data_IF_865238149565
#
_entry.id   IF_865238149565
#
_cell.length_a   1.000
_cell.length_b   1.000
_cell.length_c   1.000
_cell.angle_alpha   90.00
_cell.angle_beta   90.00
_cell.angle_gamma   90.00
#
_symmetry.space_group_name_H-M   'P 1'
#
loop_
_entity.id
_entity.type
_entity.pdbx_description
1 polymer ?
#
# COMPACT_ATOMS: atom_id res chain seq x y z
N UNK A 1 -73.21 24.90 -19.74
CA UNK A 1 -71.84 24.62 -19.68
C UNK A 1 -71.73 23.44 -18.62
N UNK A 2 -71.85 22.11 -19.04
CA UNK A 2 -70.97 21.12 -18.39
C UNK A 2 -70.51 20.08 -19.21
N UNK A 3 -70.66 19.81 -20.54
CA UNK A 3 -69.77 19.06 -20.95
C UNK A 3 -68.73 19.28 -21.32
N UNK A 4 -68.14 20.20 -21.65
CA UNK A 4 -66.86 20.62 -22.18
C UNK A 4 -65.54 20.00 -20.93
N UNK A 5 -65.86 19.85 -19.66
CA UNK A 5 -65.32 19.99 -18.33
C UNK A 5 -64.96 18.37 -17.99
N UNK A 6 -65.89 17.52 -18.48
CA UNK A 6 -65.58 16.52 -18.08
C UNK A 6 -64.52 15.29 -19.03
N UNK A 7 -64.65 15.78 -20.28
CA UNK A 7 -63.64 15.35 -21.36
C UNK A 7 -62.34 15.54 -21.01
N UNK A 8 -61.82 16.86 -20.70
CA UNK A 8 -60.36 17.22 -20.15
C UNK A 8 -59.70 16.40 -19.16
N UNK A 9 -60.76 16.39 -18.17
CA UNK A 9 -60.02 16.02 -16.59
C UNK A 9 -59.79 14.26 -17.19
N UNK A 10 -60.94 13.69 -18.07
CA UNK A 10 -60.33 12.14 -18.28
C UNK A 10 -59.00 11.71 -18.69
N UNK A 11 -58.44 12.85 -20.27
CA UNK A 11 -57.49 12.78 -21.10
C UNK A 11 -56.45 13.26 -19.81
N UNK A 12 -56.40 13.61 -19.01
CA UNK A 12 -55.31 14.28 -18.49
C UNK A 12 -54.88 12.90 -17.42
N UNK A 13 -56.41 12.20 -17.07
CA UNK A 13 -55.59 11.07 -15.92
C UNK A 13 -55.19 9.89 -16.77
N UNK A 14 -55.46 9.59 -17.99
CA UNK A 14 -55.16 9.08 -19.04
C UNK A 14 -53.95 9.11 -19.23
N UNK A 15 -53.52 10.26 -19.66
CA UNK A 15 -52.05 10.96 -19.90
C UNK A 15 -50.83 10.51 -18.78
N UNK A 16 -51.63 10.77 -17.20
CA UNK A 16 -50.74 10.81 -16.18
C UNK A 16 -50.59 9.18 -15.92
N UNK A 17 -51.43 8.34 -15.89
CA UNK A 17 -51.47 6.98 -16.05
C UNK A 17 -50.38 6.14 -17.07
N UNK A 18 -50.26 7.21 -18.23
CA UNK A 18 -49.80 6.50 -19.36
C UNK A 18 -47.87 6.85 -19.06
N UNK A 19 -47.37 8.17 -18.94
CA UNK A 19 -46.25 8.74 -18.00
C UNK A 19 -46.09 7.71 -16.77
N UNK A 20 -46.94 7.70 -16.01
CA UNK A 20 -46.86 6.65 -14.96
C UNK A 20 -45.99 5.31 -15.09
N UNK A 21 -46.60 4.43 -15.78
CA UNK A 21 -46.45 3.49 -16.73
C UNK A 21 -45.20 3.04 -16.53
N UNK A 22 -44.95 4.46 -17.70
CA UNK A 22 -43.74 4.54 -19.01
C UNK A 22 -42.37 4.73 -18.16
N UNK A 23 -42.52 5.29 -16.78
CA UNK A 23 -41.36 5.64 -16.04
C UNK A 23 -41.47 4.48 -15.07
N UNK A 24 -42.53 3.58 -14.41
CA UNK A 24 -42.46 2.26 -13.86
C UNK A 24 -41.63 1.52 -14.89
N UNK A 25 -41.68 1.46 -16.09
CA UNK A 25 -41.64 0.72 -16.88
C UNK A 25 -39.64 0.50 -17.34
N UNK A 26 -39.46 2.11 -17.18
CA UNK A 26 -38.13 2.56 -17.22
C UNK A 26 -37.20 2.41 -16.21
N UNK A 27 -37.88 2.51 -15.03
CA UNK A 27 -37.12 2.08 -13.78
C UNK A 27 -36.75 0.23 -13.45
N UNK A 28 -38.24 0.06 -13.95
CA UNK A 28 -37.88 -1.73 -13.94
C UNK A 28 -37.13 -2.38 -14.92
N UNK A 29 -36.68 -1.69 -16.01
CA UNK A 29 -35.82 -1.58 -16.95
C UNK A 29 -34.48 -1.27 -16.99
N UNK A 30 -33.95 -0.58 -16.03
CA UNK A 30 -32.79 0.40 -15.82
C UNK A 30 -32.67 0.08 -14.26
N UNK A 31 -33.49 -0.73 -13.90
CA UNK A 31 -32.69 -1.44 -12.75
C UNK A 31 -32.48 -3.08 -12.58
N UNK A 32 -33.33 -3.87 -13.65
CA UNK A 32 -32.86 -5.24 -13.88
C UNK A 32 -31.74 -5.57 -14.51
N UNK A 33 -30.57 -4.70 -15.30
CA UNK A 33 -29.64 -5.31 -15.47
C UNK A 33 -28.40 -4.89 -14.41
N UNK A 34 -29.01 -4.28 -13.28
CA UNK A 34 -28.52 -4.52 -11.51
C UNK A 34 -28.98 -5.90 -10.74
N UNK A 35 -30.02 -6.26 -10.74
CA UNK A 35 -30.47 -7.32 -10.15
C UNK A 35 -29.70 -8.88 -11.19
N UNK A 36 -30.17 -8.80 -12.26
CA UNK A 36 -29.80 -10.13 -12.91
C UNK A 36 -28.78 -10.58 -13.63
N UNK A 37 -27.62 -10.11 -12.98
CA UNK A 37 -25.93 -10.61 -13.23
C UNK A 37 -25.53 -10.81 -11.86
N UNK A 38 -26.22 -11.91 -10.74
CA UNK A 38 -25.76 -12.85 -10.26
C UNK A 38 -26.08 -14.67 -10.59
N UNK A 39 -25.34 -14.57 -11.69
CA UNK A 39 -24.61 -16.02 -11.65
C UNK A 39 -24.00 -15.93 -10.25
N UNK A 40 -23.85 -16.66 -9.32
CA UNK A 40 -23.06 -17.13 -8.29
C UNK A 40 -22.42 -18.25 -8.86
N UNK A 41 -21.04 -17.44 -9.97
CA UNK A 41 -19.67 -18.74 -10.17
C UNK A 41 -19.72 -19.38 -8.85
N UNK A 42 -19.65 -20.56 -8.36
CA UNK A 42 -18.98 -20.93 -7.29
C UNK A 42 -17.90 -21.36 -8.31
N UNK A 43 -16.94 -20.70 -8.79
CA UNK A 43 -15.89 -21.12 -8.75
C UNK A 43 -15.45 -21.95 -7.00
N UNK A 44 -15.28 -23.63 -7.81
CA UNK A 44 -14.61 -24.31 -6.96
C UNK A 44 -12.91 -24.25 -7.47
N UNK A 45 -12.59 -23.00 -6.83
CA UNK A 45 -10.94 -23.13 -6.56
C UNK A 45 -10.48 -23.92 -5.51
N UNK A 46 -10.34 -25.22 -6.21
CA UNK A 46 -9.78 -26.29 -5.73
C UNK A 46 -8.23 -25.47 -4.60
N UNK A 47 -8.09 -25.87 -3.42
CA UNK A 47 -6.89 -25.35 -2.88
C UNK A 47 -5.55 -25.77 -3.76
N UNK A 48 -5.17 -24.44 -3.87
CA UNK A 48 -3.60 -24.06 -4.61
C UNK A 48 -2.47 -25.28 -3.98
N UNK A 49 -2.43 -26.39 -4.46
CA UNK A 49 -1.59 -27.27 -3.99
C UNK A 49 -0.21 -26.30 -3.31
N UNK A 50 -0.42 -26.62 -1.79
CA UNK A 50 1.41 -26.17 -1.14
C UNK A 50 2.78 -26.08 -1.66
N UNK A 51 2.41 -27.14 -2.22
CA UNK A 51 3.70 -27.36 -3.06
C UNK A 51 3.86 -26.27 -3.84
N UNK A 52 3.37 -25.73 -4.84
CA UNK A 52 3.31 -24.92 -5.71
C UNK A 52 3.70 -23.61 -5.19
N UNK A 53 3.41 -23.20 -4.24
CA UNK A 53 3.65 -22.15 -3.48
C UNK A 53 4.90 -21.54 -2.86
N UNK A 54 5.91 -22.57 -3.04
CA UNK A 54 7.74 -22.65 -2.77
C UNK A 54 8.11 -21.27 -3.91
N UNK A 55 7.34 -21.58 -5.32
CA UNK A 55 7.79 -20.48 -6.20
C UNK A 55 7.64 -19.01 -6.23
N UNK A 56 6.53 -18.64 -5.24
CA UNK A 56 5.74 -18.04 -5.47
C UNK A 56 6.73 -16.16 -5.32
N UNK A 57 7.78 -16.26 -4.83
CA UNK A 57 8.90 -15.27 -5.06
C UNK A 57 9.41 -15.37 -6.18
N UNK A 58 10.11 -16.06 -7.02
CA UNK A 58 10.43 -16.06 -7.87
C UNK A 58 9.12 -15.51 -8.95
N UNK A 59 8.23 -16.14 -8.97
CA UNK A 59 7.43 -15.24 -10.19
C UNK A 59 6.67 -13.68 -10.14
N UNK A 60 6.90 -14.10 -8.62
CA UNK A 60 6.42 -12.53 -8.44
C UNK A 60 7.67 -11.60 -9.25
N UNK A 61 9.13 -11.87 -8.83
CA UNK A 61 10.00 -11.42 -9.14
C UNK A 61 10.06 -11.18 -10.93
N UNK A 62 9.87 -12.43 -11.52
CA UNK A 62 9.90 -12.48 -12.93
C UNK A 62 8.78 -11.60 -13.34
N UNK A 63 7.36 -11.60 -12.94
CA UNK A 63 6.49 -10.16 -13.35
C UNK A 63 7.08 -9.06 -13.54
N UNK A 64 7.44 -8.79 -12.69
CA UNK A 64 7.98 -7.50 -12.43
C UNK A 64 9.26 -7.02 -13.35
N UNK A 65 10.21 -8.15 -13.26
CA UNK A 65 11.32 -7.33 -13.72
C UNK A 65 11.72 -6.57 -14.68
N UNK A 66 10.99 -7.21 -16.02
CA UNK A 66 11.15 -5.87 -16.95
C UNK A 66 10.74 -4.71 -16.95
N UNK A 67 9.92 -4.17 -15.90
CA UNK A 67 9.24 -3.05 -15.39
C UNK A 67 10.72 -2.04 -14.55
N UNK A 68 11.25 -3.08 -13.42
CA UNK A 68 12.43 -2.69 -12.64
C UNK A 68 12.56 -1.25 -13.19
N UNK A 69 12.55 -0.55 -12.20
CA UNK A 69 13.35 1.12 -11.94
C UNK A 69 15.18 0.70 -12.01
N UNK A 70 16.12 1.34 -13.14
CA UNK A 70 17.03 1.01 -12.98
C UNK A 70 17.55 2.21 -11.31
N UNK A 71 18.40 1.03 -10.61
CA UNK A 71 18.66 1.93 -9.51
C UNK A 71 19.85 3.26 -9.66
N UNK A 72 20.52 3.38 -10.77
CA UNK A 72 21.31 4.52 -11.49
C UNK A 72 20.13 5.26 -12.02
N UNK A 73 19.09 5.24 -12.33
CA UNK A 73 18.80 6.41 -12.64
C UNK A 73 18.26 7.79 -11.77
N UNK A 74 18.40 8.70 -12.87
CA UNK A 74 18.66 9.74 -11.93
C UNK A 74 17.22 10.71 -11.79
N UNK A 75 16.22 10.32 -12.45
CA UNK A 75 14.91 10.96 -12.67
C UNK A 75 13.96 9.68 -12.51
N UNK A 76 13.00 10.04 -11.84
CA UNK A 76 11.61 9.22 -12.14
C UNK A 76 9.85 10.09 -12.53
N UNK A 77 9.26 9.38 -13.27
CA UNK A 77 8.10 10.05 -13.70
C UNK A 77 7.25 9.69 -13.31
N UNK A 78 6.48 9.68 -12.73
CA UNK A 78 4.71 9.20 -12.01
C UNK A 78 4.13 8.68 -13.00
N UNK A 79 2.92 7.89 -12.74
CA UNK A 79 2.05 7.72 -13.70
C UNK A 79 1.24 8.82 -13.66
N UNK A 80 1.02 9.59 -12.62
CA UNK A 80 0.54 11.19 -11.99
C UNK A 80 0.92 12.61 -12.89
N UNK A 81 2.28 11.98 -13.33
CA UNK A 81 3.27 13.07 -14.10
C UNK A 81 4.03 14.21 -12.96
N UNK A 82 4.59 13.34 -12.39
CA UNK A 82 5.20 14.33 -10.79
C UNK A 82 6.34 13.84 -11.07
N UNK A 83 7.26 14.50 -11.23
CA UNK A 83 9.01 14.67 -11.80
C UNK A 83 9.62 14.73 -10.54
N UNK A 84 10.39 13.57 -10.13
CA UNK A 84 11.28 13.16 -9.22
C UNK A 84 12.73 13.04 -9.78
N UNK A 85 13.63 14.09 -9.20
CA UNK A 85 14.90 13.82 -9.76
C UNK A 85 16.07 13.77 -8.42
N UNK A 86 16.64 12.72 -8.56
CA UNK A 86 18.02 12.29 -7.13
C UNK A 86 19.28 13.34 -7.60
N UNK A 87 19.71 14.01 -6.15
CA UNK A 87 20.40 14.99 -6.32
C UNK A 87 22.03 14.77 -6.85
N UNK A 88 22.51 15.18 -7.89
CA UNK A 88 24.29 14.63 -7.99
C UNK A 88 24.93 14.07 -6.78
N UNK A 89 24.64 14.26 -5.54
CA UNK A 89 25.32 13.54 -4.82
C UNK A 89 25.04 12.76 -3.78
N UNK A 90 23.53 12.76 -4.12
CA UNK A 90 22.72 11.78 -3.20
C UNK A 90 22.66 10.10 -3.80
N UNK A 91 23.29 9.97 -4.97
CA UNK A 91 23.56 8.49 -5.45
C UNK A 91 24.44 7.59 -4.85
N UNK A 92 24.07 6.97 -3.67
CA UNK A 92 24.60 6.17 -2.56
C UNK A 92 25.13 4.83 -2.90
N UNK A 93 23.73 4.02 -3.57
CA UNK A 93 23.72 2.59 -3.75
C UNK A 93 23.51 2.63 -4.89
N UNK A 94 24.58 1.70 -5.68
CA UNK A 94 24.70 1.21 -6.86
C UNK A 94 24.82 -0.11 -7.29
N UNK A 95 24.38 -1.06 -5.94
CA UNK A 95 23.92 -2.43 -5.98
C UNK A 95 22.54 -2.51 -4.95
N UNK A 96 21.50 -3.76 -4.73
CA UNK A 96 20.64 -4.05 -4.62
C UNK A 96 21.42 -4.52 -3.20
N UNK A 97 20.90 -4.41 -2.35
CA UNK A 97 20.82 -4.35 -0.67
C UNK A 97 20.40 -5.78 -0.19
N UNK A 98 19.26 -6.74 -1.37
CA UNK A 98 18.39 -7.99 -1.50
C UNK A 98 18.36 -8.05 0.51
N UNK A 99 18.52 -9.37 0.79
CA UNK A 99 18.74 -9.76 2.16
C UNK A 99 19.12 -8.78 3.62
N UNK A 100 19.88 -8.27 3.23
CA UNK A 100 20.50 -6.86 3.69
C UNK A 100 19.32 -5.93 4.55
N UNK A 101 18.41 -5.78 3.56
CA UNK A 101 17.09 -4.95 3.62
C UNK A 101 15.83 -5.81 4.38
N UNK A 102 15.07 -5.31 5.64
CA UNK A 102 13.85 -5.69 6.34
C UNK A 102 13.12 -4.87 5.65
N UNK A 103 11.95 -5.39 5.18
CA UNK A 103 10.11 -5.22 5.73
C UNK A 103 9.65 -5.83 6.49
N UNK A 104 9.65 -4.67 7.11
CA UNK A 104 8.90 -5.41 8.52
C UNK A 104 7.53 -4.95 8.99
N UNK A 105 6.53 -5.71 9.08
CA UNK A 105 5.21 -6.16 9.68
C UNK A 105 5.04 -6.55 11.17
N UNK A 106 4.72 -5.48 12.05
CA UNK A 106 4.63 -5.57 13.52
C UNK A 106 2.64 -5.78 13.46
N UNK A 107 2.58 -6.87 14.58
CA UNK A 107 1.24 -6.57 15.11
C UNK A 107 1.07 -6.84 16.57
N UNK A 108 0.16 -6.92 17.37
CA UNK A 108 -0.24 -7.72 18.56
C UNK A 108 -1.03 -8.51 18.60
N UNK A 109 -2.21 -8.34 17.48
CA UNK A 109 -3.38 -9.27 16.66
C UNK A 109 -2.95 -10.61 16.19
N UNK A 110 -3.23 -11.63 16.46
CA UNK A 110 -2.89 -13.04 15.72
C UNK A 110 -4.83 -12.57 14.97
N UNK A 111 -4.68 -12.19 13.83
CA UNK A 111 -6.00 -12.62 13.12
C UNK A 111 -5.95 -13.68 12.23
N UNK A 112 -6.89 -14.80 12.56
CA UNK A 112 -6.81 -15.95 11.93
C UNK A 112 -8.39 -15.86 10.99
N UNK A 113 -9.10 -15.08 11.45
CA UNK A 113 -10.41 -15.17 11.03
C UNK A 113 -10.42 -15.06 8.73
N UNK A 114 -11.57 -14.92 8.37
CA UNK A 114 -11.98 -15.03 6.62
C UNK A 114 -11.16 -13.76 6.56
N UNK A 115 -10.69 -14.31 5.20
CA UNK A 115 -10.01 -12.59 4.39
C UNK A 115 -8.69 -12.19 5.22
N UNK A 116 -7.96 -13.19 5.99
CA UNK A 116 -6.90 -12.61 6.68
C UNK A 116 -5.40 -13.46 6.23
N UNK A 117 -4.69 -12.90 6.28
CA UNK A 117 -3.27 -13.75 5.73
C UNK A 117 -2.71 -14.78 6.23
N UNK A 118 -3.55 -15.26 7.94
CA UNK A 118 -2.98 -16.02 8.94
C UNK A 118 -3.86 -17.22 8.75
N UNK A 119 -5.18 -17.14 7.73
CA UNK A 119 -6.11 -17.88 8.16
C UNK A 119 -6.16 -19.44 7.00
N UNK A 120 -6.26 -20.54 8.00
CA UNK A 120 -5.59 -21.82 7.43
C UNK A 120 -6.61 -22.01 5.87
N UNK A 121 -7.29 -21.57 6.10
CA UNK A 121 -8.17 -21.59 4.50
C UNK A 121 -7.84 -21.10 3.31
N UNK A 122 -7.77 -21.47 1.95
CA UNK A 122 -7.97 -20.33 0.73
C UNK A 122 -8.25 -19.30 0.82
N UNK A 123 -7.85 -17.95 0.65
CA UNK A 123 -8.20 -16.96 0.73
C UNK A 123 -9.35 -16.31 -0.07
N UNK A 124 -10.33 -16.59 -0.45
CA UNK A 124 -11.41 -15.95 -1.29
C UNK A 124 -10.98 -14.23 -0.86
N UNK A 125 -10.69 -13.88 -2.14
CA UNK A 125 -10.45 -12.53 -2.98
C UNK A 125 -11.33 -11.68 -2.62
N UNK A 126 -12.81 -11.86 -2.42
CA UNK A 126 -13.24 -11.00 -2.00
C UNK A 126 -13.56 -10.64 -0.77
N UNK A 127 -13.29 -11.22 -0.03
CA UNK A 127 -13.05 -11.44 1.54
C UNK A 127 -12.15 -10.44 2.22
N UNK A 128 -10.62 -10.39 1.30
CA UNK A 128 -9.60 -9.73 1.45
C UNK A 128 -9.68 -8.54 2.32
N UNK A 129 -9.06 -8.23 3.57
CA UNK A 129 -9.34 -7.58 4.87
C UNK A 129 -7.91 -6.12 4.28
N UNK A 130 -8.45 -5.19 4.27
CA UNK A 130 -7.53 -3.43 4.19
C UNK A 130 -5.98 -4.24 4.78
N UNK A 131 -5.67 -4.19 5.98
CA UNK A 131 -4.55 -4.84 6.75
C UNK A 131 -4.08 -6.10 6.29
N UNK A 132 -4.83 -7.02 5.83
CA UNK A 132 -4.37 -8.34 5.07
C UNK A 132 -3.50 -7.87 3.54
N UNK A 133 -4.33 -6.75 2.71
CA UNK A 133 -4.08 -6.12 1.62
C UNK A 133 -2.74 -5.46 2.07
N UNK A 134 -2.71 -4.46 2.85
CA UNK A 134 -1.18 -4.19 2.97
C UNK A 134 0.38 -4.72 3.33
N UNK A 135 -0.36 -5.97 4.29
CA UNK A 135 1.24 -6.75 4.65
C UNK A 135 1.23 -7.33 3.17
N UNK A 136 0.29 -7.86 2.59
CA UNK A 136 0.36 -8.32 1.41
C UNK A 136 1.03 -7.51 0.46
N UNK A 137 0.75 -6.45 0.37
CA UNK A 137 1.56 -5.42 -0.32
C UNK A 137 3.41 -5.31 0.05
N UNK A 138 3.22 -5.28 1.40
CA UNK A 138 4.93 -5.22 1.93
C UNK A 138 5.39 -6.75 1.07
N UNK A 139 4.80 -7.45 1.48
CA UNK A 139 5.96 -8.98 1.51
C UNK A 139 5.45 -9.22 -0.31
N UNK A 140 4.62 -8.78 -0.92
CA UNK A 140 5.10 -8.33 -2.69
C UNK A 140 6.40 -7.93 -2.63
N UNK A 141 6.57 -6.29 -2.00
CA UNK A 141 7.48 -5.56 -2.62
C UNK A 141 9.20 -6.18 -2.44
N UNK A 142 8.86 -6.69 -1.16
CA UNK A 142 10.14 -8.11 -0.68
C UNK A 142 10.53 -8.42 -1.36
N UNK A 143 9.62 -9.42 -2.07
CA UNK A 143 9.72 -10.28 -3.10
C UNK A 143 10.10 -9.75 -4.54
N UNK A 144 9.65 -8.96 -4.97
CA UNK A 144 9.77 -8.03 -6.54
C UNK A 144 11.29 -7.88 -6.24
N UNK A 145 12.17 -6.96 -4.72
CA UNK A 145 13.83 -7.03 -5.16
C UNK A 145 14.48 -7.75 -4.74
N UNK A 146 14.00 -9.15 -3.74
CA UNK A 146 14.32 -10.07 -3.12
C UNK A 146 15.25 -9.47 -1.53
N UNK A 147 14.80 -8.54 -0.91
CA UNK A 147 14.29 -8.08 0.28
C UNK A 147 13.99 -9.14 1.19
N UNK A 148 14.34 -9.03 2.27
CA UNK A 148 13.75 -10.20 3.45
C UNK A 148 12.18 -9.37 4.09
N UNK A 149 12.03 -10.55 4.09
CA UNK A 149 10.64 -10.09 5.00
C UNK A 149 9.69 -10.37 5.91
N UNK A 150 9.46 -9.92 7.58
CA UNK A 150 9.18 -10.32 8.35
C UNK A 150 7.83 -9.68 8.67
N UNK A 151 6.85 -10.77 8.88
CA UNK A 151 5.53 -10.34 10.16
C UNK A 151 5.59 -10.61 11.47
N UNK A 152 5.89 -10.04 12.02
CA UNK A 152 6.01 -10.03 13.85
C UNK A 152 5.18 -9.90 14.45
N UNK A 153 4.41 -11.28 15.36
CA UNK A 153 3.48 -10.72 16.14
C UNK A 153 4.24 -10.57 17.50
N UNK A 154 4.47 -9.08 18.08
CA UNK A 154 4.86 -8.90 18.83
C UNK A 154 4.03 -9.00 20.72
N UNK A 155 5.19 -9.26 21.57
CA UNK A 155 4.36 -9.18 22.64
C UNK A 155 3.46 -8.09 23.35
N UNK A 156 2.37 -8.14 24.58
CA UNK A 156 1.90 -7.01 24.68
C UNK A 156 2.67 -6.57 26.05
N UNK A 157 3.12 -5.65 25.60
CA UNK A 157 3.79 -4.35 26.47
C UNK A 157 2.66 -3.58 27.64
N UNK A 158 3.02 -4.28 29.01
CA UNK A 158 2.13 -3.52 30.06
C UNK A 158 1.99 -1.95 30.11
N UNK A 159 1.14 -2.13 30.37
CA UNK A 159 0.19 -0.57 29.87
C UNK A 159 0.64 0.42 29.07
N UNK A 160 1.33 0.07 28.05
CA UNK A 160 1.31 0.50 26.58
C UNK A 160 0.74 0.81 25.51
N UNK A 161 0.02 1.53 25.05
CA UNK A 161 -0.41 1.73 23.70
C UNK A 161 -0.29 0.49 22.70
N UNK A 162 -0.98 0.13 21.70
CA UNK A 162 -0.77 -0.88 20.70
C UNK A 162 0.61 -1.28 19.95
N UNK A 163 0.64 0.44 19.57
CA UNK A 163 1.38 1.17 18.43
C UNK A 163 2.65 1.33 19.08
N UNK A 164 3.15 1.20 20.42
CA UNK A 164 4.29 1.28 21.17
C UNK A 164 5.20 -0.02 20.81
N UNK A 165 4.73 -1.05 20.10
CA UNK A 165 5.27 -2.44 19.58
C UNK A 165 6.30 -2.17 18.43
N UNK A 166 6.14 -1.22 17.97
CA UNK A 166 7.24 -1.01 16.28
C UNK A 166 8.42 -0.49 16.98
N UNK A 167 8.48 -0.22 18.16
CA UNK A 167 10.22 0.63 18.70
C UNK A 167 10.83 -0.35 19.04
N UNK A 168 10.37 -1.10 19.87
CA UNK A 168 11.34 -2.46 20.65
C UNK A 168 11.81 -3.50 18.89
N UNK A 169 10.51 -3.95 18.47
CA UNK A 169 10.80 -4.67 17.11
C UNK A 169 11.48 -4.36 15.84
N UNK A 170 11.66 -2.80 15.84
CA UNK A 170 12.60 -2.24 14.67
C UNK A 170 14.42 -2.63 15.19
N UNK A 171 14.06 -1.99 16.71
CA UNK A 171 15.87 -2.23 17.60
C UNK A 171 16.23 -3.56 17.60
N UNK A 172 15.38 -5.01 17.75
CA UNK A 172 15.64 -6.00 17.61
C UNK A 172 15.72 -6.63 16.11
N UNK A 173 15.48 -5.88 15.10
CA UNK A 173 16.04 -6.24 13.56
C UNK A 173 16.77 -5.57 12.90
N UNK A 174 17.10 -4.24 13.43
CA UNK A 174 18.65 -4.19 13.81
C UNK A 174 19.86 -4.49 14.04
N UNK A 175 19.61 -5.67 15.05
CA UNK A 175 20.71 -6.46 15.48
C UNK A 175 21.43 -7.30 14.29
N UNK A 176 20.41 -7.69 12.98
CA UNK A 176 20.94 -8.82 12.33
C UNK A 176 20.73 -7.46 10.27
N UNK A 177 20.10 -7.17 10.50
CA UNK A 177 19.74 -6.39 9.54
C UNK A 177 20.53 -4.82 8.74
N UNK A 178 21.10 -4.38 8.32
CA UNK A 178 21.77 -2.75 7.90
C UNK A 178 20.46 -2.04 7.59
N UNK A 179 19.31 -2.34 7.37
CA UNK A 179 18.38 -2.00 6.79
C UNK A 179 17.27 -2.36 7.48
N UNK A 180 16.29 -1.67 8.05
CA UNK A 180 14.89 -1.93 8.68
C UNK A 180 13.79 -0.96 7.99
N UNK A 181 12.89 -1.58 7.21
CA UNK A 181 11.53 -0.49 6.84
C UNK A 181 10.41 -0.95 7.84
N UNK A 182 10.09 -0.43 8.44
CA UNK A 182 8.46 -0.13 9.03
C UNK A 182 7.53 0.28 8.53
N UNK A 183 6.21 -0.70 8.34
CA UNK A 183 5.20 0.22 7.68
C UNK A 183 4.03 -0.27 8.33
N UNK A 184 2.77 0.69 9.01
CA UNK A 184 1.94 0.29 9.20
C UNK A 184 1.04 0.02 7.85
N UNK A 185 0.02 -1.06 8.60
CA UNK A 185 -0.97 -1.97 7.89
C UNK A 185 -1.85 -1.27 6.62
N UNK A 186 -1.80 0.08 6.97
CA UNK A 186 -2.67 0.43 6.70
C UNK A 186 -1.60 1.75 5.58
N UNK A 187 -0.93 1.36 5.35
CA UNK A 187 0.71 1.81 4.61
C UNK A 187 1.07 1.21 3.39
N UNK A 188 0.69 1.36 2.06
CA UNK A 188 1.27 0.79 1.52
C UNK A 188 2.42 1.08 -0.01
N UNK A 189 2.93 0.53 -0.42
CA UNK A 189 3.96 0.76 -1.72
C UNK A 189 3.02 0.83 -3.14
N UNK A 190 2.92 2.09 -3.56
CA UNK A 190 2.39 3.11 -4.61
C UNK A 190 3.24 2.13 -5.99
N UNK A 191 4.25 2.39 -6.38
CA UNK A 191 5.08 2.04 -7.00
C UNK A 191 6.32 0.91 -6.61
N UNK A 192 5.63 -0.55 -6.67
CA UNK A 192 6.58 -1.59 -6.33
C UNK A 192 7.45 -1.76 -7.53
N UNK A 193 7.94 -1.27 -8.32
CA UNK A 193 9.08 -1.61 -9.49
C UNK A 193 10.22 -0.54 -9.19
N UNK A 194 10.02 0.47 -7.95
CA UNK A 194 10.57 1.22 -7.42
C UNK A 194 12.05 0.54 -6.68
N UNK A 195 13.32 0.36 -7.00
CA UNK A 195 14.06 -0.65 -5.86
C UNK A 195 14.09 0.54 -4.70
N UNK A 196 13.98 0.41 -3.12
CA UNK A 196 14.00 0.66 -2.18
C UNK A 196 15.20 1.50 -2.17
N UNK A 197 16.54 1.38 -2.57
CA UNK A 197 17.52 1.85 -2.57
C UNK A 197 17.80 3.31 -3.51
N UNK A 198 16.54 3.41 -4.15
CA UNK A 198 16.56 4.70 -5.30
C UNK A 198 15.75 5.48 -4.52
N UNK A 199 14.69 5.22 -3.53
CA UNK A 199 14.02 5.79 -2.52
C UNK A 199 14.77 6.38 -1.56
N UNK A 200 16.00 6.22 -1.26
CA UNK A 200 16.83 6.23 -0.01
C UNK A 200 17.87 6.66 -0.72
N UNK A 201 18.25 7.29 -1.75
CA UNK A 201 18.68 8.24 -2.40
C UNK A 201 18.06 9.53 -2.44
N UNK A 202 16.68 9.15 -3.10
CA UNK A 202 15.97 9.85 -3.12
C UNK A 202 15.43 11.14 -2.19
N UNK A 203 15.45 10.79 -0.80
CA UNK A 203 15.03 11.52 0.25
C UNK A 203 17.10 11.65 1.16
N UNK A 204 17.22 11.59 0.75
CA UNK A 204 19.26 11.74 0.63
C UNK A 204 18.86 11.30 2.09
N UNK A 205 19.00 9.42 2.24
CA UNK A 205 19.39 8.98 3.72
C UNK A 205 20.72 8.52 3.18
N UNK A 206 21.74 8.21 4.29
CA UNK A 206 23.11 8.52 4.15
C UNK A 206 23.41 7.18 5.25
N UNK A 207 24.37 7.26 5.56
CA UNK A 207 25.25 6.34 6.48
C UNK A 207 24.81 7.06 8.22
N UNK A 208 25.03 8.27 7.59
CA UNK A 208 24.57 9.14 9.26
C UNK A 208 23.19 9.22 9.65
N UNK A 209 22.36 9.04 8.75
CA UNK A 209 20.52 8.52 9.00
C UNK A 209 20.70 7.61 10.07
N UNK A 210 19.89 7.94 10.69
CA UNK A 210 19.67 6.83 12.32
C UNK A 210 18.59 6.77 11.45
N UNK A 211 17.63 7.40 11.60
CA UNK A 211 16.11 6.90 11.08
C UNK A 211 15.45 8.32 10.09
N UNK A 212 15.02 7.87 9.41
CA UNK A 212 14.38 8.30 8.53
C UNK A 212 12.23 8.48 8.34
N UNK A 213 11.53 9.45 8.36
CA UNK A 213 9.78 9.05 8.47
C UNK A 213 9.41 10.54 7.76
N UNK A 214 8.77 10.24 7.03
CA UNK A 214 7.71 11.26 6.59
C UNK A 214 6.60 12.07 7.44
N UNK A 215 7.03 13.41 6.98
CA UNK A 215 6.15 14.68 7.72
C UNK A 215 4.43 13.95 8.16
N UNK A 216 3.77 14.43 9.63
CA UNK A 216 1.85 14.74 9.41
C UNK A 216 1.64 15.19 8.19
N UNK A 217 0.52 15.55 8.27
CA UNK A 217 0.05 17.24 7.35
C UNK A 217 -0.02 17.85 8.16
N UNK A 218 0.43 19.57 7.53
CA UNK A 218 1.13 20.18 8.62
C UNK A 218 -0.21 21.10 9.50
N UNK A 219 -0.47 20.97 10.17
CA UNK A 219 -1.84 21.19 10.52
C UNK A 219 -1.86 21.35 12.58
N UNK A 220 -2.45 22.56 12.80
CA UNK A 220 -1.79 22.56 14.46
C UNK A 220 -2.27 21.19 15.21
N UNK A 221 -2.59 20.51 14.68
CA UNK A 221 -2.94 19.45 15.49
C UNK A 221 -1.87 18.27 15.81
N UNK A 222 -0.65 18.30 14.50
CA UNK A 222 0.51 17.82 14.09
C UNK A 222 1.68 18.37 14.57
N UNK A 223 1.50 19.54 15.82
CA UNK A 223 2.92 20.03 15.56
C UNK A 223 2.76 19.73 17.45
N UNK A 224 4.33 19.51 16.99
CA UNK A 224 4.76 19.22 18.50
C UNK A 224 4.55 20.35 19.65
N UNK A 225 5.27 19.69 20.87
CA UNK A 225 5.81 21.24 21.88
C UNK A 225 6.24 22.54 21.71
N UNK A 226 7.18 22.12 20.73
CA UNK A 226 8.04 23.33 19.69
C UNK A 226 7.43 24.13 18.56
N UNK A 227 6.55 23.37 18.26
CA UNK A 227 5.69 23.45 17.17
C UNK A 227 6.14 23.34 15.66
N UNK A 228 7.03 22.25 15.94
CA UNK A 228 7.50 21.38 14.28
C UNK A 228 6.63 20.21 14.34
N UNK A 229 6.49 20.32 12.79
CA UNK A 229 5.50 19.24 12.41
C UNK A 229 6.02 17.77 12.79
N UNK A 230 4.84 16.86 13.24
CA UNK A 230 5.37 15.43 14.08
C UNK A 230 5.73 14.62 12.57
N UNK A 231 6.59 13.97 12.99
CA UNK A 231 7.18 12.67 11.66
C UNK A 231 5.99 11.76 11.99
N UNK A 232 5.62 10.93 10.92
CA UNK A 232 4.25 9.84 10.76
C UNK A 232 5.24 9.05 11.04
N UNK A 233 5.07 7.82 12.13
CA UNK A 233 5.61 6.57 12.78
C UNK A 233 4.80 5.29 11.95
N UNK A 234 3.34 5.31 11.07
CA UNK A 234 3.54 4.98 10.29
C UNK A 234 4.32 4.01 9.02
N UNK A 235 5.34 4.69 8.76
CA UNK A 235 6.20 4.55 7.70
C UNK A 235 7.59 4.95 8.59
N UNK A 236 8.61 4.02 8.66
CA UNK A 236 9.64 3.94 9.46
C UNK A 236 10.95 3.51 8.71
N UNK A 237 12.24 4.29 8.24
CA UNK A 237 13.60 3.68 7.73
C UNK A 237 14.57 3.75 8.76
N UNK A 238 15.37 2.83 8.96
CA UNK A 238 16.24 2.54 10.31
C UNK A 238 17.39 1.77 9.54
N UNK A 239 18.25 3.28 9.82
CA UNK A 239 19.84 2.29 9.50
C UNK A 239 20.62 1.72 11.06
N UNK A 240 21.22 0.62 10.36
CA UNK A 240 22.31 0.18 11.57
C UNK A 240 22.93 0.51 11.71
N UNK A 241 23.46 1.07 12.74
CA UNK A 241 24.33 1.52 14.03
C UNK A 241 24.14 1.91 15.52
N UNK A 242 25.21 1.55 16.19
CA UNK A 242 25.12 1.56 17.57
C UNK A 242 24.68 3.00 18.13
N UNK A 243 24.39 3.98 17.27
CA UNK A 243 24.13 5.30 17.67
C UNK A 243 21.98 5.06 17.05
N UNK A 244 21.44 4.40 16.33
CA UNK A 244 20.62 3.90 16.25
C UNK A 244 19.62 2.83 17.07
N UNK A 245 20.81 2.08 17.40
CA UNK A 245 20.31 1.14 18.43
C UNK A 245 20.12 1.76 19.59
N UNK A 246 20.69 2.87 20.05
CA UNK A 246 20.74 4.06 21.56
C UNK A 246 19.46 4.78 21.15
N UNK A 247 19.47 5.22 20.14
CA UNK A 247 18.03 6.02 19.48
C UNK A 247 16.66 5.16 20.11
N UNK A 248 16.69 3.58 19.65
CA UNK A 248 15.42 3.08 20.14
C UNK A 248 15.48 2.64 21.15
N UNK A 249 16.61 3.17 21.88
CA UNK A 249 16.55 2.38 23.58
C UNK A 249 15.98 3.79 24.38
N UNK A 250 16.23 5.09 23.66
CA UNK A 250 15.73 6.10 24.66
C UNK A 250 14.00 6.46 24.16
N UNK A 251 13.86 6.16 22.74
CA UNK A 251 12.50 6.25 22.02
C UNK A 251 11.87 5.33 23.36
N UNK A 252 12.29 4.01 23.02
CA UNK A 252 11.56 2.76 23.75
C UNK A 252 11.27 3.33 25.62
N UNK A 253 12.38 3.38 25.95
CA UNK A 253 12.45 4.35 27.21
C UNK A 253 12.10 5.71 27.80
N UNK A 254 11.65 6.05 26.91
CA UNK A 254 10.95 7.86 27.09
C UNK A 254 9.56 7.70 27.63
N UNK A 255 8.60 6.47 27.70
CA UNK A 255 7.76 6.60 28.84
C UNK A 255 8.24 6.08 30.32
N UNK A 256 9.11 5.95 30.74
CA UNK A 256 9.90 5.55 32.50
C UNK A 256 10.12 7.07 33.04
N UNK A 257 10.44 8.03 31.90
CA UNK A 257 10.35 9.54 32.23
C UNK A 257 12.05 9.82 33.40
N UNK A 258 13.38 8.28 32.74
CA UNK A 258 14.30 7.95 33.27
C UNK A 258 15.08 9.47 32.81
N UNK A 259 14.95 9.55 31.19
CA UNK A 259 15.71 10.86 30.30
C UNK A 259 14.80 11.98 30.28
N UNK A 260 13.92 11.72 29.55
CA UNK A 260 12.84 12.56 29.37
C UNK A 260 11.91 12.85 29.79
N UNK A 261 11.64 14.00 30.97
CA UNK A 261 10.39 14.45 31.98
C UNK A 261 9.35 14.71 30.91
N UNK A 262 8.12 14.37 31.30
CA UNK A 262 6.76 14.51 30.70
C UNK A 262 6.40 13.42 29.93
N UNK A 263 7.42 12.49 29.30
CA UNK A 263 7.16 11.76 28.31
C UNK A 263 6.35 10.59 28.57
N UNK A 264 6.15 10.25 29.75
CA UNK A 264 4.89 9.43 30.30
C UNK A 264 3.79 9.24 29.81
N UNK A 265 2.99 10.40 29.67
CA UNK A 265 1.61 10.21 28.97
C UNK A 265 1.34 9.94 27.96
N UNK A 266 2.63 9.64 26.63
CA UNK A 266 2.38 9.15 25.30
C UNK A 266 2.77 8.13 25.35
N UNK A 267 2.40 7.24 26.73
CA UNK A 267 2.27 6.13 26.81
C UNK A 267 0.95 5.31 26.64
N UNK A 268 0.02 6.27 26.43
CA UNK A 268 -1.46 6.48 26.40
C UNK A 268 -2.26 7.24 25.29
N UNK A 269 -1.35 8.86 25.66
CA UNK A 269 -2.24 9.75 25.09
C UNK A 269 -2.05 9.71 23.04
N UNK A 270 -2.87 10.03 22.46
CA UNK A 270 -2.37 10.05 21.16
C UNK A 270 -1.55 11.37 20.91
N UNK A 271 -0.55 11.23 19.58
CA UNK A 271 -0.03 10.11 19.07
C UNK A 271 0.52 9.10 19.92
N UNK A 272 0.96 9.07 20.99
CA UNK A 272 1.73 7.44 21.19
C UNK A 272 2.82 7.84 21.27
N UNK A 273 3.90 6.43 20.58
CA UNK A 273 4.80 6.71 20.29
C UNK A 273 5.58 7.81 19.43
N UNK A 274 5.03 8.28 18.41
CA UNK A 274 5.11 9.34 17.47
C UNK A 274 5.30 11.14 17.93
N UNK A 275 4.35 11.16 19.41
CA UNK A 275 4.47 12.59 20.32
C UNK A 275 5.51 12.52 21.19
N UNK A 276 5.42 10.83 21.25
CA UNK A 276 6.84 11.34 22.00
C UNK A 276 8.23 10.74 21.43
N UNK A 277 8.85 10.31 20.46
CA UNK A 277 9.45 10.63 19.47
C UNK A 277 9.73 12.10 19.31
N UNK A 278 8.54 12.99 18.60
CA UNK A 278 8.48 14.44 17.96
C UNK A 278 8.84 15.48 19.50
N UNK A 279 8.08 15.15 20.40
CA UNK A 279 8.20 15.92 21.41
C UNK A 279 9.29 15.86 22.35
N UNK A 280 9.96 14.39 22.53
CA UNK A 280 11.09 14.26 22.76
C UNK A 280 12.64 14.16 22.44
N UNK A 281 12.53 12.43 22.18
CA UNK A 281 13.40 12.05 21.12
C UNK A 281 14.31 12.82 20.09
N UNK A 282 13.55 13.33 19.28
CA UNK A 282 14.23 13.96 18.12
C UNK A 282 15.41 15.02 18.57
N UNK A 283 14.93 15.83 19.93
CA UNK A 283 15.56 16.64 20.12
C UNK A 283 17.32 16.83 20.22
N UNK A 284 17.51 15.21 21.04
CA UNK A 284 18.82 14.61 20.80
C UNK A 284 19.72 14.70 19.54
N UNK A 285 18.91 14.81 18.80
CA UNK A 285 19.48 14.15 17.38
C UNK A 285 19.51 15.32 16.12
N UNK A 286 20.52 15.49 15.22
CA UNK A 286 20.30 16.01 13.96
C UNK A 286 19.56 15.99 12.97
N UNK A 287 19.52 17.62 11.95
CA UNK A 287 18.59 16.89 10.98
C UNK A 287 19.35 15.69 9.95
N UNK A 288 20.58 15.56 10.04
CA UNK A 288 21.11 14.48 9.44
C UNK A 288 20.99 13.00 10.09
N UNK A 289 20.61 12.77 11.33
CA UNK A 289 20.51 11.78 11.86
C UNK A 289 19.09 11.22 11.72
N UNK A 290 17.70 12.54 11.91
CA UNK A 290 16.49 12.54 11.84
C UNK A 290 16.17 12.57 10.59
N UNK A 291 16.01 12.36 9.71
CA UNK A 291 15.74 12.72 7.85
C UNK A 291 13.99 12.85 7.90
N UNK A 292 13.56 13.83 7.23
CA UNK A 292 12.13 14.14 7.31
C UNK A 292 11.95 13.74 5.88
N UNK A 293 11.06 12.91 5.27
CA UNK A 293 10.67 12.41 4.43
C UNK A 293 9.44 13.62 4.50
N UNK A 294 9.72 14.15 2.92
CA UNK A 294 8.48 15.06 2.42
C UNK A 294 7.29 14.63 2.18
N UNK A 295 5.81 15.07 3.08
CA UNK A 295 4.85 13.96 3.78
C UNK A 295 4.28 13.59 2.16
N UNK A 296 3.94 14.43 1.18
CA UNK A 296 3.97 13.85 -0.35
C UNK A 296 4.45 12.63 -0.67
N UNK A 297 5.74 12.42 -0.41
CA UNK A 297 6.37 10.89 -0.80
C UNK A 297 5.83 9.40 -0.09
N UNK A 298 5.68 10.04 1.12
CA UNK A 298 5.51 8.95 2.29
C UNK A 298 4.61 8.64 3.14
N UNK A 299 3.54 9.86 2.92
CA UNK A 299 2.57 9.48 4.22
C UNK A 299 0.96 10.63 3.83
N UNK A 300 -0.10 10.10 4.11
CA UNK A 300 -1.28 11.00 3.87
C UNK A 300 -1.71 9.78 2.62
N UNK A 301 -3.30 9.62 2.73
CA UNK A 301 -3.97 8.51 1.45
C UNK A 301 -3.55 9.62 0.06
N UNK A 302 -2.82 10.68 -0.40
CA UNK A 302 -2.02 10.53 -1.59
C UNK A 302 -0.83 10.60 -1.44
N UNK A 303 -0.11 10.70 -0.90
CA UNK A 303 1.01 9.78 -0.99
C UNK A 303 1.38 8.96 -2.26
N UNK A 304 2.74 9.77 -2.65
CA UNK A 304 3.22 8.94 -3.97
C UNK A 304 3.60 7.94 -3.93
N UNK A 305 4.65 7.70 -3.01
CA UNK A 305 5.39 6.70 -3.07
C UNK A 305 4.90 4.83 -1.93
N UNK A 306 4.90 6.19 -0.92
CA UNK A 306 4.13 5.20 0.47
C UNK A 306 2.75 6.18 0.54
N UNK A 307 1.66 5.54 0.47
CA UNK A 307 -0.06 5.74 0.82
C UNK A 307 -0.12 5.70 1.76
N UNK A 308 -0.56 6.02 3.28
CA UNK A 308 -0.84 6.11 4.09
C UNK A 308 -2.56 5.91 4.61
N UNK A 309 -3.32 5.23 4.24
CA UNK A 309 -4.71 5.05 4.11
C UNK A 309 -5.42 5.05 5.56
N UNK A 310 -5.04 6.15 6.30
CA UNK A 310 -5.63 6.24 7.76
C UNK A 310 -7.01 6.39 8.19
N UNK A 311 -8.10 6.65 7.14
CA UNK A 311 -9.44 6.80 6.83
C UNK A 311 -10.32 5.96 6.27
N UNK A 312 -9.26 5.16 4.88
CA UNK A 312 -10.10 4.02 4.44
C UNK A 312 -9.57 3.10 4.65
N UNK A 313 -9.96 2.25 5.40
CA UNK A 313 -9.07 1.31 5.89
C UNK A 313 -9.03 -0.02 5.16
N UNK A 314 -10.35 -0.16 4.06
CA UNK A 314 -10.16 -1.16 3.16
C UNK A 314 -9.39 -0.45 1.86
N UNK A 315 -8.54 0.42 1.67
CA UNK A 315 -7.80 0.69 0.36
C UNK A 315 -6.89 0.14 0.51
N UNK A 316 -6.19 -0.41 1.24
CA UNK A 316 -4.86 -1.14 0.85
C UNK A 316 -5.35 -2.85 0.03
N UNK A 317 -6.18 -3.13 0.40
CA UNK A 317 -6.53 -4.13 -0.65
C UNK A 317 -7.09 -4.15 -1.63
N UNK A 318 -7.36 -3.09 -2.21
CA UNK A 318 -8.20 -2.24 -2.98
C UNK A 318 -6.74 -2.01 -4.07
N UNK A 319 -5.84 -0.95 -3.58
CA UNK A 319 -4.76 -0.88 -3.75
C UNK A 319 -3.93 -1.94 -4.48
N UNK A 320 -3.82 -3.06 -3.87
CA UNK A 320 -3.19 -4.24 -3.93
C UNK A 320 -3.81 -5.07 -5.21
N UNK A 321 -4.98 -5.21 -5.23
CA UNK A 321 -5.65 -6.15 -6.11
C UNK A 321 -5.51 -5.00 -7.38
N UNK A 322 -5.64 -3.72 -7.87
CA UNK A 322 -5.59 -2.85 -8.75
C UNK A 322 -3.82 -3.41 -9.17
N UNK A 323 -3.10 -3.03 -8.36
CA UNK A 323 -1.71 -3.20 -9.03
C UNK A 323 -1.71 -4.65 -9.19
N UNK A 324 -2.07 -5.70 -8.58
CA UNK A 324 -1.71 -7.14 -9.37
C UNK A 324 -2.48 -7.26 -10.88
N UNK A 325 -3.51 -6.63 -11.23
CA UNK A 325 -4.38 -6.26 -12.34
C UNK A 325 -3.33 -6.01 -13.13
N UNK A 326 -3.44 -4.44 -12.84
CA UNK A 326 -2.05 -3.70 -13.93
C UNK A 326 -0.70 -4.49 -14.60
N UNK A 327 -0.16 -5.36 -13.39
CA UNK A 327 0.79 -5.79 -13.77
C UNK A 327 0.60 -7.31 -15.29
N UNK A 328 -0.55 -7.99 -14.65
CA UNK A 328 -1.27 -9.05 -15.41
C UNK A 328 -1.34 -8.39 -16.81
N UNK A 329 -2.39 -7.09 -16.57
CA UNK A 329 -2.63 -6.66 -18.22
C UNK A 329 -1.34 -6.44 -19.11
N UNK A 330 -0.46 -5.94 -18.48
CA UNK A 330 0.66 -5.49 -18.99
C UNK A 330 1.24 -6.71 -19.84
N UNK A 331 1.60 -7.90 -18.72
CA UNK A 331 2.22 -9.60 -18.91
C UNK A 331 1.27 -9.39 -20.52
N UNK A 332 0.55 -9.71 -20.13
CA UNK A 332 -0.70 -10.75 -21.21
C UNK A 332 -0.70 -9.98 -22.82
N UNK A 333 -0.66 -8.69 -22.55
CA UNK A 333 -0.23 -7.60 -23.49
C UNK A 333 0.83 -7.59 -24.43
N UNK A 334 2.21 -7.90 -23.46
CA UNK A 334 3.83 -7.79 -23.55
C UNK A 334 3.35 -9.28 -24.74
N UNK A 335 2.73 -10.55 -23.64
CA UNK A 335 3.01 -12.11 -24.79
C UNK A 335 2.13 -12.03 -25.85
N UNK A 336 1.28 -11.51 -26.15
CA UNK A 336 0.23 -11.22 -27.51
C UNK A 336 1.35 -10.52 -28.28
N UNK A 337 1.98 -9.48 -28.03
CA UNK A 337 2.96 -9.06 -28.70
C UNK A 337 4.37 -9.95 -29.44
N UNK A 338 4.77 -10.73 -28.20
CA UNK A 338 5.72 -11.73 -28.47
C UNK A 338 5.29 -12.25 -29.64
N UNK A 339 3.82 -13.27 -29.40
CA UNK A 339 3.41 -13.94 -30.25
C UNK A 339 2.02 -13.05 -31.53
N UNK A 340 2.80 -12.17 -32.06
CA UNK A 340 2.23 -11.61 -33.55
C UNK A 340 1.59 -12.70 -33.77
N UNK A 341 2.42 -13.79 -34.06
CA UNK A 341 1.21 -14.84 -35.52
C UNK A 341 -0.14 -15.07 -35.09
N UNK A 342 -0.42 -15.02 -33.57
CA UNK A 342 -2.12 -15.37 -33.77
C UNK A 342 -2.93 -14.02 -33.67
N UNK A 343 -2.72 -13.23 -34.22
CA UNK A 343 -3.19 -11.44 -34.95
C UNK A 343 -3.06 -12.03 -36.55
N UNK A 344 -4.13 -11.78 -37.22
CA UNK A 344 -4.68 -11.82 -38.49
C UNK A 344 -5.17 -10.59 -38.93
N UNK A 345 -4.48 -9.55 -39.45
CA UNK A 345 -5.39 -8.64 -40.21
C UNK A 345 -6.14 -9.16 -41.01
N UNK A 346 -7.54 -9.45 -40.85
CA UNK A 346 -8.44 -9.75 -41.72
C UNK A 346 -9.36 -8.45 -42.60
N UNK A 347 -8.98 -7.63 -42.72
CA UNK A 347 -9.34 -6.36 -43.10
C UNK A 347 -9.70 -6.06 -44.91
N UNK A 348 -8.77 -6.69 -45.55
CA UNK A 348 -8.42 -7.01 -46.70
C UNK A 348 -9.07 -8.37 -47.35
N UNK A 349 -9.32 -9.41 -46.71
CA UNK A 349 -10.22 -10.71 -47.46
C UNK A 349 -11.75 -10.83 -47.46
N UNK A 350 -11.56 -10.72 -48.43
CA UNK A 350 -13.01 -11.30 -49.33
C UNK A 350 -14.02 -12.46 -49.35
N UNK A 351 -13.03 -13.66 -48.83
CA UNK A 351 -13.27 -14.81 -48.93
C UNK A 351 -12.68 -15.59 -47.49
N UNK A 352 -12.91 -16.87 -47.69
CA UNK A 352 -12.61 -17.43 -46.17
C UNK A 352 -10.85 -17.79 -46.12
N UNK A 353 -10.72 -17.64 -44.53
CA UNK A 353 -9.26 -17.76 -44.11
C UNK A 353 -8.32 -19.39 -43.96
N UNK A 354 -7.38 -19.40 -45.18
CA UNK A 354 -6.78 -20.39 -45.44
C UNK A 354 -5.99 -21.00 -44.02
N UNK A 355 -5.71 -20.35 -43.54
CA UNK A 355 -5.33 -21.18 -41.66
C UNK A 355 -5.92 -21.99 -41.25
N UNK A 356 -7.21 -22.32 -41.55
CA UNK A 356 -8.39 -23.85 -41.26
C UNK A 356 -7.58 -25.00 -42.17
N UNK A 357 -6.94 -25.06 -43.50
CA UNK A 357 -6.85 -25.90 -44.41
C UNK A 357 -5.27 -26.78 -44.22
N UNK A 358 -3.89 -25.97 -42.83
CA UNK A 358 -3.11 -26.51 -42.50
C UNK A 358 -3.03 -26.90 -41.08
N UNK A 359 -4.39 -27.30 -40.53
CA UNK A 359 -3.98 -28.21 -39.53
C UNK A 359 -4.63 -29.30 -39.06
#
# INVERSE_FOLDING_TARGET
MGYLYLRRGSRQRVVLLAIGILVSFGLIMHTWPFYSSSTRFKSSFSTLPIERAGNTSELMHHLWEPFLHDINATHFVTREGYQYTIGERNHRWREPLKKKLLILDVDTRLDTGAGTLLNKSPLNPSELTGRSGGMMNHYLYAMIHGYDYQFIRAPNYYKRHGTWVKVPMIKQALGTYETVVFLDTDAVFVYPEIPFEWLMSLWNITDETLVAMSNDPDSPRNRDGKGLVMMNTGFIIARQSTRTLSLFHDWNQCPTETKYEGCKRWMKDWAHEQAAFSNHVRYDYSTDDVRAIPRKDGNGGDGVFIRHNWFHKDSPAKDLRQLLLDILVKRIQAGFHHDLDNFLDASHYTHRFNKLDSM
#
